data_IF_330005246433
#
_entry.id   IF_330005246433
#
_cell.length_a   1.000
_cell.length_b   1.000
_cell.length_c   1.000
_cell.angle_alpha   90.00
_cell.angle_beta   90.00
_cell.angle_gamma   90.00
#
_symmetry.space_group_name_H-M   'P 1'
#
loop_
_entity.id
_entity.type
_entity.pdbx_description
1 polymer ?
#
# COMPACT_ATOMS: atom_id res chain seq x y z
N UNK A 1 -0.49 -65.89 -55.73
CA UNK A 1 -1.78 -64.92 -54.68
C UNK A 1 -1.81 -65.70 -53.68
N UNK A 2 -2.16 -65.70 -52.68
CA UNK A 2 -2.15 -63.95 -51.85
C UNK A 2 -1.95 -63.49 -50.59
N UNK A 3 -1.21 -62.55 -50.37
CA UNK A 3 -1.11 -61.69 -48.90
C UNK A 3 -0.55 -62.82 -47.78
N UNK A 4 0.13 -63.04 -47.13
CA UNK A 4 1.25 -61.80 -46.59
C UNK A 4 0.26 -60.80 -45.77
N UNK A 5 -0.09 -61.22 -44.45
CA UNK A 5 -0.74 -60.52 -43.64
C UNK A 5 -0.92 -60.88 -42.22
N UNK A 6 0.18 -61.41 -41.66
CA UNK A 6 0.52 -61.97 -40.19
C UNK A 6 1.69 -61.19 -39.58
N UNK A 7 2.24 -59.95 -39.86
CA UNK A 7 3.81 -59.71 -39.48
C UNK A 7 3.53 -58.05 -39.04
N UNK A 8 2.70 -57.75 -38.64
CA UNK A 8 2.46 -55.92 -37.94
C UNK A 8 1.22 -56.18 -36.45
N UNK A 9 1.84 -55.07 -35.90
CA UNK A 9 0.91 -54.46 -34.41
C UNK A 9 1.01 -55.41 -33.33
N UNK A 10 2.33 -55.50 -33.14
CA UNK A 10 3.04 -55.57 -31.35
C UNK A 10 4.16 -54.73 -30.63
N UNK A 11 3.90 -53.55 -31.42
CA UNK A 11 4.78 -51.82 -30.99
C UNK A 11 4.15 -50.89 -31.19
N UNK A 12 3.06 -50.84 -30.19
CA UNK A 12 2.97 -49.39 -29.56
C UNK A 12 1.59 -49.27 -28.73
N UNK A 13 1.99 -49.63 -27.29
CA UNK A 13 0.98 -49.36 -26.35
C UNK A 13 2.46 -49.25 -24.94
N UNK A 14 3.48 -48.13 -25.17
CA UNK A 14 4.69 -47.92 -24.11
C UNK A 14 4.73 -46.88 -23.59
N UNK A 15 3.05 -45.89 -23.63
CA UNK A 15 2.62 -44.42 -23.90
C UNK A 15 2.86 -44.40 -21.99
N UNK A 16 4.33 -44.61 -21.73
CA UNK A 16 4.09 -44.27 -20.23
C UNK A 16 4.05 -42.53 -20.28
N UNK A 17 3.02 -42.42 -19.53
CA UNK A 17 2.78 -40.96 -18.63
C UNK A 17 4.12 -40.20 -17.71
N UNK A 18 4.57 -40.04 -18.72
CA UNK A 18 6.23 -39.02 -17.56
C UNK A 18 5.00 -38.21 -17.11
N UNK A 19 4.85 -37.92 -15.68
CA UNK A 19 4.47 -37.08 -14.84
C UNK A 19 5.50 -36.28 -14.76
N UNK A 20 4.90 -34.63 -15.27
CA UNK A 20 6.22 -33.73 -15.40
C UNK A 20 7.42 -33.97 -13.46
N UNK A 21 7.93 -34.17 -13.75
CA UNK A 21 8.88 -34.08 -12.85
C UNK A 21 9.13 -32.42 -11.55
N UNK A 22 9.37 -32.38 -10.87
CA UNK A 22 9.21 -31.27 -10.06
C UNK A 22 10.88 -30.99 -10.17
N UNK A 23 10.46 -29.59 -11.43
CA UNK A 23 11.68 -28.59 -11.24
C UNK A 23 12.29 -28.13 -10.13
N UNK A 24 13.46 -28.13 -9.42
CA UNK A 24 13.44 -27.48 -7.79
C UNK A 24 14.71 -26.32 -8.71
N UNK A 25 15.05 -25.27 -7.96
CA UNK A 25 15.62 -24.14 -7.87
C UNK A 25 16.86 -24.60 -6.64
N UNK A 26 17.82 -24.33 -7.01
CA UNK A 26 19.02 -24.78 -5.95
C UNK A 26 19.06 -23.39 -5.41
N UNK A 27 19.38 -23.44 -4.05
CA UNK A 27 19.89 -22.27 -2.93
C UNK A 27 18.87 -22.14 -1.81
N UNK A 28 17.23 -22.85 -1.77
CA UNK A 28 16.59 -22.81 -0.66
C UNK A 28 16.64 -23.56 0.30
N UNK A 29 16.56 -23.29 1.37
CA UNK A 29 16.40 -23.99 2.57
C UNK A 29 14.90 -23.82 3.63
N UNK A 30 14.87 -25.06 4.26
CA UNK A 30 13.72 -24.38 4.74
C UNK A 30 13.51 -25.06 6.79
N UNK A 31 13.67 -24.10 7.36
CA UNK A 31 14.18 -24.47 9.28
C UNK A 31 12.73 -24.30 10.03
N UNK A 32 12.32 -25.06 10.88
CA UNK A 32 11.41 -25.15 11.66
C UNK A 32 11.45 -24.21 12.39
N UNK A 33 10.96 -22.68 12.26
CA UNK A 33 10.57 -21.91 13.67
C UNK A 33 10.56 -21.98 14.61
N UNK A 34 9.23 -22.35 15.16
CA UNK A 34 8.64 -22.66 15.83
C UNK A 34 7.65 -24.28 15.85
N UNK A 35 7.99 -25.41 16.99
CA UNK A 35 6.89 -26.23 17.15
C UNK A 35 5.30 -25.90 17.53
N UNK A 36 4.65 -26.52 16.93
CA UNK A 36 3.21 -26.26 17.45
C UNK A 36 3.05 -27.53 19.00
N UNK A 37 3.40 -28.58 18.31
CA UNK A 37 3.28 -29.72 19.15
C UNK A 37 3.77 -29.28 20.51
N UNK A 38 5.00 -28.84 20.81
CA UNK A 38 6.06 -28.77 21.61
C UNK A 38 5.12 -27.84 22.80
N UNK A 39 4.11 -26.48 22.23
CA UNK A 39 3.42 -25.38 22.16
C UNK A 39 2.27 -25.40 22.41
N UNK A 40 1.37 -26.39 22.09
CA UNK A 40 0.43 -27.41 22.49
C UNK A 40 -0.70 -25.81 21.35
N UNK A 41 -0.21 -25.46 20.21
CA UNK A 41 -0.41 -24.51 19.40
C UNK A 41 -0.64 -25.59 17.90
N UNK A 42 -1.71 -24.80 17.07
CA UNK A 42 -1.86 -25.26 15.66
C UNK A 42 -1.79 -23.94 15.04
N UNK A 43 -0.74 -23.90 14.02
CA UNK A 43 -0.90 -22.19 13.55
C UNK A 43 -1.56 -22.86 12.04
N UNK A 44 -2.19 -22.09 11.97
CA UNK A 44 -2.86 -22.13 10.52
C UNK A 44 -2.59 -20.85 9.43
N UNK A 45 -2.06 -19.73 9.91
CA UNK A 45 -1.20 -18.52 9.12
C UNK A 45 -0.18 -17.71 10.49
N UNK A 46 0.21 -17.13 9.44
CA UNK A 46 1.30 -16.19 9.90
C UNK A 46 1.35 -14.87 9.13
N UNK A 47 1.73 -13.97 9.65
CA UNK A 47 2.16 -12.49 9.09
C UNK A 47 3.12 -11.82 10.28
N UNK A 48 4.06 -10.89 9.24
CA UNK A 48 4.68 -9.92 10.21
C UNK A 48 4.35 -8.71 11.08
N UNK A 49 4.42 -8.44 11.74
CA UNK A 49 3.80 -7.32 12.41
C UNK A 49 4.55 -5.45 12.21
N UNK A 50 3.95 -4.69 11.85
CA UNK A 50 4.52 -3.96 11.26
C UNK A 50 4.68 -3.33 11.98
N UNK A 51 6.09 -2.53 12.50
CA UNK A 51 6.75 -1.37 13.44
C UNK A 51 7.27 -2.44 14.60
N UNK A 52 7.09 -4.06 14.82
CA UNK A 52 8.46 -4.37 15.63
C UNK A 52 8.65 -5.81 14.91
N UNK A 53 9.62 -6.33 15.27
CA UNK A 53 10.13 -7.85 14.80
C UNK A 53 9.01 -9.05 15.13
N UNK A 54 8.09 -8.85 15.36
CA UNK A 54 7.33 -9.80 16.02
C UNK A 54 6.06 -10.32 14.68
N UNK A 55 5.98 -11.57 14.22
CA UNK A 55 5.24 -12.74 13.79
C UNK A 55 4.36 -12.61 14.65
N UNK A 56 2.32 -12.51 13.71
CA UNK A 56 1.09 -12.53 14.36
C UNK A 56 1.05 -14.28 14.30
N UNK A 57 0.30 -15.08 14.87
CA UNK A 57 0.54 -16.34 14.04
C UNK A 57 -1.44 -16.75 14.76
N UNK A 58 -2.34 -17.16 13.70
CA UNK A 58 -3.30 -17.70 13.79
C UNK A 58 -3.60 -19.41 14.34
N UNK A 59 -3.73 -19.61 15.56
CA UNK A 59 -4.60 -20.51 15.84
C UNK A 59 -5.77 -20.56 15.33
N UNK A 60 -6.60 -21.15 14.27
CA UNK A 60 -7.90 -21.11 14.21
C UNK A 60 -8.15 -22.02 14.74
N UNK A 61 -7.64 -23.30 14.97
CA UNK A 61 -9.11 -24.48 15.58
C UNK A 61 -9.19 -23.78 17.23
N UNK A 62 -7.98 -23.06 18.12
CA UNK A 62 -8.38 -22.58 19.08
C UNK A 62 -8.78 -21.54 19.58
N UNK A 63 -9.32 -20.59 17.92
CA UNK A 63 -9.68 -19.70 18.24
C UNK A 63 -8.97 -18.26 18.72
N UNK A 64 -7.62 -18.81 18.71
CA UNK A 64 -6.82 -17.97 19.71
C UNK A 64 -5.23 -16.82 18.73
N UNK A 65 -5.37 -15.93 18.74
CA UNK A 65 -3.88 -15.27 18.04
C UNK A 65 -2.63 -15.08 19.38
N UNK A 66 -1.65 -14.81 18.61
CA UNK A 66 -0.14 -15.24 19.62
C UNK A 66 0.45 -14.42 18.73
N UNK A 67 1.66 -13.53 19.30
CA UNK A 67 2.65 -12.52 19.39
C UNK A 67 3.66 -13.95 19.30
N UNK A 68 4.57 -13.67 18.79
CA UNK A 68 5.93 -14.59 18.61
C UNK A 68 7.28 -13.46 18.16
N UNK A 69 8.52 -13.41 19.16
CA UNK A 69 9.37 -11.95 18.27
C UNK A 69 10.45 -13.04 17.57
N UNK A 70 10.75 -12.46 16.60
CA UNK A 70 11.64 -13.44 15.51
C UNK A 70 12.71 -12.35 15.33
N UNK A 71 14.17 -12.65 14.29
CA UNK A 71 14.08 -13.40 14.31
C UNK A 71 14.44 -14.62 15.68
N UNK A 72 13.66 -16.17 15.42
CA UNK A 72 13.56 -17.15 16.22
C UNK A 72 14.53 -17.71 17.04
N UNK A 73 14.75 -18.02 18.43
CA UNK A 73 15.77 -18.32 18.95
C UNK A 73 14.85 -19.45 20.33
N UNK A 74 15.85 -20.32 20.59
CA UNK A 74 15.44 -21.68 21.57
C UNK A 74 14.69 -21.05 22.59
N UNK A 75 14.47 -19.59 23.00
CA UNK A 75 13.86 -18.68 23.88
C UNK A 75 12.94 -17.90 23.52
N UNK A 76 12.43 -17.96 22.02
CA UNK A 76 11.47 -17.07 21.57
C UNK A 76 10.01 -17.33 22.21
N UNK A 77 9.91 -16.00 23.03
CA UNK A 77 8.81 -16.19 24.06
C UNK A 77 7.59 -16.07 22.97
N UNK A 78 6.67 -17.45 23.19
CA UNK A 78 5.33 -17.17 22.35
C UNK A 78 4.28 -16.57 23.27
N UNK A 79 4.03 -15.10 23.38
CA UNK A 79 2.61 -14.74 23.85
C UNK A 79 1.04 -14.83 23.20
N UNK A 80 0.01 -14.90 23.97
CA UNK A 80 -1.47 -14.78 23.39
C UNK A 80 -1.72 -13.11 23.59
N UNK A 81 -1.75 -13.05 21.94
CA UNK A 81 -2.30 -11.75 21.70
C UNK A 81 -3.92 -11.48 21.61
N UNK A 82 -4.73 -12.27 21.79
CA UNK A 82 -6.39 -12.23 22.13
C UNK A 82 -6.85 -13.94 21.69
N UNK A 83 -7.79 -13.79 22.11
CA UNK A 83 -9.04 -15.07 22.20
C UNK A 83 -8.71 -15.93 23.33
N UNK A 84 -10.09 -16.56 24.13
CA UNK A 84 -10.23 -16.76 25.06
C UNK A 84 -9.97 -18.78 25.26
N UNK A 85 -9.83 -18.96 23.73
CA UNK A 85 -9.64 -20.50 23.73
C UNK A 85 -11.03 -21.12 23.20
N UNK A 86 -11.98 -20.22 23.09
CA UNK A 86 -13.59 -21.03 23.04
C UNK A 86 -14.57 -20.38 22.03
N UNK A 87 -15.02 -21.57 20.94
CA UNK A 87 -15.93 -20.40 19.82
C UNK A 87 -16.74 -19.98 20.67
N UNK A 88 -16.58 -18.58 19.53
CA UNK A 88 -18.26 -17.87 20.25
C UNK A 88 -17.90 -16.32 19.33
N UNK A 89 -18.63 -15.60 19.88
CA UNK A 89 -18.78 -13.92 19.36
C UNK A 89 -18.42 -12.96 20.47
N UNK A 90 -17.69 -12.60 21.05
CA UNK A 90 -17.73 -12.05 21.82
C UNK A 90 -16.71 -10.43 21.90
N UNK A 91 -16.98 -9.15 21.52
CA UNK A 91 -15.82 -8.37 21.58
C UNK A 91 -15.59 -7.84 23.29
N UNK A 92 -14.47 -6.80 23.00
CA UNK A 92 -13.94 -5.83 24.80
C UNK A 92 -12.60 -6.86 24.69
N UNK A 93 -12.37 -6.95 25.83
CA UNK A 93 -10.81 -7.12 26.49
C UNK A 93 -10.21 -8.57 25.91
N UNK A 94 -8.90 -8.45 24.96
CA UNK A 94 -8.32 -8.91 24.66
C UNK A 94 -8.16 -10.08 24.53
N UNK A 95 -7.79 -10.91 26.25
CA UNK A 95 -8.05 -11.68 26.75
C UNK A 95 -9.24 -12.41 26.81
N UNK A 96 -10.29 -11.85 27.06
CA UNK A 96 -11.69 -12.61 26.93
C UNK A 96 -12.64 -12.49 25.85
N UNK A 97 -11.89 -11.90 24.56
CA UNK A 97 -12.33 -11.84 23.26
C UNK A 97 -12.93 -13.30 22.67
N UNK A 98 -13.96 -13.73 21.73
CA UNK A 98 -13.79 -14.85 20.85
C UNK A 98 -14.41 -14.51 19.97
N UNK A 99 -13.92 -15.90 18.88
CA UNK A 99 -14.02 -15.74 17.86
C UNK A 99 -14.07 -17.43 17.77
N UNK A 100 -15.29 -17.55 15.94
CA UNK A 100 -15.38 -18.72 16.03
C UNK A 100 -14.81 -19.01 14.88
N UNK A 101 -14.36 -20.17 14.62
CA UNK A 101 -12.88 -20.25 13.07
C UNK A 101 -12.84 -19.40 12.70
N UNK A 102 -11.90 -18.81 13.06
CA UNK A 102 -11.31 -17.22 12.11
C UNK A 102 -10.34 -17.64 11.04
N UNK A 103 -10.58 -17.34 10.05
CA UNK A 103 -10.06 -18.18 8.82
C UNK A 103 -8.85 -17.47 8.18
N UNK A 104 -9.00 -16.59 8.14
CA UNK A 104 -7.70 -15.40 7.68
C UNK A 104 -7.66 -14.18 8.42
N UNK A 105 -6.51 -13.28 8.84
CA UNK A 105 -6.16 -11.98 9.18
C UNK A 105 -5.25 -10.89 8.26
N UNK A 106 -5.66 -9.83 8.49
CA UNK A 106 -4.74 -8.95 8.03
C UNK A 106 -4.16 -7.64 8.86
N UNK A 107 -2.74 -7.47 8.87
CA UNK A 107 -2.25 -6.06 9.80
C UNK A 107 -2.17 -4.99 8.90
N UNK A 108 -2.28 -4.09 9.69
CA UNK A 108 -2.25 -2.64 9.56
C UNK A 108 -1.17 -1.83 9.55
N UNK A 109 -0.31 -0.46 8.89
CA UNK A 109 0.47 0.10 9.23
C UNK A 109 0.65 0.32 11.16
N UNK A 110 -0.01 0.34 12.17
CA UNK A 110 0.30 0.14 12.98
C UNK A 110 0.02 -0.77 13.91
N UNK A 111 0.04 -2.32 13.37
CA UNK A 111 -0.02 -3.58 13.93
C UNK A 111 -1.05 -3.38 14.78
N UNK A 112 -2.46 -3.42 14.21
CA UNK A 112 -3.84 -3.91 14.79
C UNK A 112 -4.01 -5.07 13.66
N UNK A 113 -4.79 -5.81 14.41
CA UNK A 113 -5.46 -7.50 13.59
C UNK A 113 -6.51 -7.17 13.07
N UNK A 114 -6.98 -7.15 11.83
CA UNK A 114 -8.19 -7.31 11.51
C UNK A 114 -8.23 -9.28 10.82
N UNK A 115 -9.98 -9.38 11.30
CA UNK A 115 -9.77 -11.16 11.44
C UNK A 115 -11.49 -11.21 10.66
N UNK A 116 -11.08 -12.24 9.55
CA UNK A 116 -11.83 -13.11 9.03
C UNK A 116 -12.89 -14.11 10.24
N UNK A 117 -13.88 -13.53 10.51
CA UNK A 117 -14.52 -14.23 11.50
C UNK A 117 -15.58 -14.86 11.05
N UNK A 118 -15.77 -16.24 10.63
CA UNK A 118 -16.46 -16.81 9.24
C UNK A 118 -17.65 -17.52 10.41
N UNK A 119 -17.64 -17.49 11.22
CA UNK A 119 -18.40 -18.97 12.34
C UNK A 119 -19.53 -18.01 12.74
N UNK A 120 -20.88 -18.20 13.48
CA UNK A 120 -21.83 -17.64 14.25
C UNK A 120 -22.15 -16.28 13.18
N UNK A 121 -21.63 -15.28 13.03
CA UNK A 121 -21.86 -14.12 13.11
C UNK A 121 -21.38 -13.37 11.12
N UNK A 122 -20.28 -14.19 10.78
CA UNK A 122 -19.63 -13.60 9.55
C UNK A 122 -19.20 -12.59 9.21
N UNK A 123 -17.97 -11.98 10.54
CA UNK A 123 -17.76 -10.68 10.76
C UNK A 123 -16.46 -10.29 10.71
N UNK A 124 -16.36 -8.95 10.20
CA UNK A 124 -14.69 -8.62 10.43
C UNK A 124 -14.76 -7.91 11.43
N UNK A 125 -13.71 -8.23 12.07
CA UNK A 125 -13.38 -8.09 13.94
C UNK A 125 -12.11 -6.99 13.48
N UNK A 126 -11.38 -6.55 14.41
CA UNK A 126 -10.40 -5.96 14.65
C UNK A 126 -9.59 -5.86 16.25
N UNK A 127 -8.69 -6.36 16.37
CA UNK A 127 -7.72 -6.75 17.59
C UNK A 127 -7.03 -5.07 17.20
N UNK A 128 -6.51 -4.47 19.01
CA UNK A 128 -6.32 -3.55 19.03
C UNK A 128 -5.92 -3.44 20.15
N UNK A 129 -5.11 -2.13 20.35
CA UNK A 129 -4.51 -2.10 22.11
C UNK A 129 -5.48 -1.99 23.21
N UNK A 130 -6.58 -1.55 22.52
CA UNK A 130 -8.11 -1.31 23.42
C UNK A 130 -8.72 -2.33 23.63
N UNK A 131 -8.50 -3.19 22.69
CA UNK A 131 -9.39 -4.31 22.78
C UNK A 131 -9.93 -5.09 20.90
N UNK A 132 -10.77 -5.78 21.79
CA UNK A 132 -11.45 -6.41 20.07
C UNK A 132 -12.75 -5.46 20.08
N UNK A 133 -12.88 -5.16 18.31
CA UNK A 133 -14.80 -4.51 18.10
C UNK A 133 -14.92 -5.38 16.37
N UNK A 134 -16.37 -5.34 16.83
CA UNK A 134 -16.68 -5.93 15.31
C UNK A 134 -16.55 -4.33 14.39
N UNK A 135 -15.82 -4.43 13.27
CA UNK A 135 -15.90 -3.32 12.04
C UNK A 135 -17.44 -3.66 10.67
N UNK A 136 -17.23 -4.86 10.85
CA UNK A 136 -18.53 -5.59 9.83
C UNK A 136 -19.22 -6.59 9.77
N UNK A 137 -20.14 -6.60 9.07
CA UNK A 137 -21.29 -7.91 9.64
C UNK A 137 -22.30 -8.31 11.02
N UNK A 138 -22.26 -8.93 11.23
CA UNK A 138 -22.97 -9.56 12.64
C UNK A 138 -24.22 -8.50 12.87
N UNK A 139 -24.76 -8.19 11.86
CA UNK A 139 -26.37 -7.77 12.15
C UNK A 139 -27.32 -9.05 11.58
N UNK A 140 -26.77 -9.62 10.54
CA UNK A 140 -27.37 -11.08 9.75
C UNK A 140 -26.58 -12.11 10.45
N UNK A 141 -27.35 -12.78 11.33
CA UNK A 141 -26.90 -14.12 11.73
C UNK A 141 -26.82 -15.47 10.64
N UNK A 142 -27.22 -15.05 9.40
CA UNK A 142 -27.20 -15.76 8.03
C UNK A 142 -26.06 -15.29 7.00
N UNK A 143 -25.27 -16.25 6.36
CA UNK A 143 -24.57 -15.84 5.40
C UNK A 143 -25.63 -14.98 4.20
N UNK A 144 -24.32 -14.18 3.40
CA UNK A 144 -25.05 -13.43 2.45
C UNK A 144 -23.83 -12.54 1.77
N UNK A 145 -24.71 -11.66 0.94
CA UNK A 145 -23.58 -10.93 0.10
C UNK A 145 -23.95 -9.57 0.04
N UNK A 146 -24.99 -9.05 0.84
CA UNK A 146 -25.28 -7.49 0.71
C UNK A 146 -24.00 -6.67 1.13
N UNK A 147 -24.01 -5.29 0.38
CA UNK A 147 -23.07 -4.22 0.67
C UNK A 147 -24.18 -3.27 0.98
N UNK A 148 -23.27 -2.24 1.89
CA UNK A 148 -23.74 -1.14 2.53
C UNK A 148 -23.23 -0.59 3.89
N UNK A 149 -23.79 0.52 4.49
CA UNK A 149 -23.09 0.41 5.99
C UNK A 149 -22.57 -0.67 6.91
N UNK A 150 -20.99 -0.59 6.92
CA UNK A 150 -20.74 -2.10 7.67
C UNK A 150 -21.19 -3.01 8.31
N UNK A 151 -22.53 -2.28 9.50
CA UNK A 151 -23.25 -3.33 10.40
C UNK A 151 -23.95 -3.77 9.66
N UNK A 152 -24.70 -3.29 8.01
CA UNK A 152 -25.62 -4.10 7.05
C UNK A 152 -25.29 -4.82 6.69
N UNK A 153 -23.91 -4.51 5.99
CA UNK A 153 -22.98 -6.06 5.17
C UNK A 153 -23.23 -7.23 5.90
N UNK A 154 -23.31 -8.16 4.62
CA UNK A 154 -22.93 -9.88 4.96
C UNK A 154 -21.96 -10.36 4.08
N UNK A 155 -21.50 -11.53 4.37
CA UNK A 155 -20.63 -11.96 3.66
C UNK A 155 -20.99 -13.50 4.00
N UNK A 156 -20.11 -14.45 2.92
CA UNK A 156 -20.54 -16.04 3.33
C UNK A 156 -20.06 -16.68 4.39
N UNK A 157 -19.85 -17.79 4.91
CA UNK A 157 -19.16 -18.92 5.60
C UNK A 157 -17.60 -18.87 4.61
N UNK A 158 -17.05 -18.59 4.10
CA UNK A 158 -16.01 -18.65 3.39
C UNK A 158 -15.82 -17.57 2.55
N UNK A 159 -14.55 -16.74 3.57
CA UNK A 159 -14.38 -15.32 2.88
C UNK A 159 -12.80 -15.19 3.41
N UNK A 160 -11.79 -14.19 3.09
CA UNK A 160 -10.68 -13.93 3.49
C UNK A 160 -10.45 -12.53 3.05
N UNK A 161 -9.57 -12.10 4.21
CA UNK A 161 -9.13 -10.79 3.97
C UNK A 161 -7.52 -10.38 3.29
N UNK A 162 -7.54 -8.89 3.23
CA UNK A 162 -6.15 -8.77 2.56
C UNK A 162 -6.22 -6.77 3.27
N UNK A 163 -5.02 -6.69 3.37
CA UNK A 163 -5.09 -4.87 3.51
C UNK A 163 -4.09 -4.59 2.57
N UNK A 164 -4.73 -3.11 2.42
CA UNK A 164 -3.75 -2.30 1.05
C UNK A 164 -3.85 -1.11 1.64
N UNK A 165 -2.31 -0.84 1.73
CA UNK A 165 -1.37 0.43 2.50
C UNK A 165 -2.06 1.11 1.98
N UNK A 166 -2.09 1.75 0.54
CA UNK A 166 -2.12 2.60 -0.33
C UNK A 166 -3.40 3.13 -0.33
N UNK A 167 -4.70 2.47 -0.14
CA UNK A 167 -5.52 2.30 -0.55
C UNK A 167 -6.28 2.55 0.80
N UNK A 168 -5.68 2.74 1.98
CA UNK A 168 -6.21 2.61 3.34
C UNK A 168 -7.53 1.84 3.28
N UNK A 169 -7.37 0.35 3.51
CA UNK A 169 -8.83 -0.46 2.96
C UNK A 169 -8.46 -1.93 3.00
N UNK A 170 -9.22 -2.87 3.72
CA UNK A 170 -9.39 -4.21 3.33
C UNK A 170 -10.02 -4.32 2.04
N UNK A 171 -9.09 -5.28 1.18
CA UNK A 171 -9.77 -6.29 0.48
C UNK A 171 -10.63 -7.61 0.59
N UNK A 172 -11.68 -8.09 0.72
CA UNK A 172 -12.41 -9.29 1.01
C UNK A 172 -12.60 -10.07 -0.31
N UNK A 173 -11.67 -11.32 -0.24
CA UNK A 173 -12.22 -12.39 -1.43
C UNK A 173 -13.59 -12.98 -0.40
N UNK A 174 -14.56 -13.00 -0.98
CA UNK A 174 -15.80 -13.85 -0.80
C UNK A 174 -15.96 -14.86 -1.21
N UNK A 175 -15.07 -16.10 -1.43
CA UNK A 175 -15.57 -17.07 -2.20
C UNK A 175 -17.08 -17.45 -2.12
N UNK A 176 -17.47 -17.75 -1.06
CA UNK A 176 -18.90 -18.55 -0.98
C UNK A 176 -19.92 -17.43 -1.88
N UNK A 177 -19.71 -16.10 -1.95
CA UNK A 177 -20.46 -15.39 -3.19
C UNK A 177 -19.68 -15.27 -4.16
N UNK A 178 -19.10 -15.07 -4.63
CA UNK A 178 -17.85 -15.00 -5.93
C UNK A 178 -17.65 -14.19 -6.01
N UNK A 179 -17.36 -12.90 -4.74
CA UNK A 179 -17.21 -11.45 -5.32
C UNK A 179 -15.94 -11.36 -4.37
N UNK A 180 -15.19 -10.16 -4.74
CA UNK A 180 -14.00 -9.34 -4.75
C UNK A 180 -14.77 -8.16 -4.23
N UNK A 181 -14.45 -7.82 -2.85
CA UNK A 181 -15.46 -6.81 -1.99
C UNK A 181 -14.29 -5.95 -1.26
N UNK A 182 -14.43 -4.70 -0.75
CA UNK A 182 -13.40 -3.56 0.05
C UNK A 182 -14.45 -3.08 1.29
N UNK A 183 -13.62 -2.68 2.37
CA UNK A 183 -13.71 -1.83 3.13
C UNK A 183 -12.94 -0.45 3.38
N UNK A 184 -13.37 0.54 3.09
CA UNK A 184 -12.26 1.53 3.61
C UNK A 184 -12.19 1.71 4.63
N UNK A 185 -10.80 1.68 5.23
CA UNK A 185 -10.88 1.70 7.03
C UNK A 185 -10.86 3.30 7.02
N UNK A 186 -10.64 3.69 8.54
CA UNK A 186 -10.38 4.90 9.35
C UNK A 186 -8.93 5.33 8.80
N UNK A 187 -9.15 6.92 8.56
CA UNK A 187 -7.61 7.41 8.31
C UNK A 187 -6.98 7.07 9.45
N UNK A 188 -7.38 7.16 10.51
CA UNK A 188 -6.05 7.14 12.19
C UNK A 188 -5.67 5.63 12.49
N UNK A 189 -6.54 4.62 11.34
CA UNK A 189 -5.43 3.42 11.42
C UNK A 189 -4.40 3.22 10.55
N UNK A 190 -4.57 3.67 9.24
CA UNK A 190 -3.39 3.94 8.08
C UNK A 190 -2.73 4.74 8.29
N UNK A 191 -2.44 5.90 9.22
CA UNK A 191 -1.63 6.92 9.31
C UNK A 191 -0.51 5.94 10.28
N UNK A 192 0.83 6.40 9.46
CA UNK A 192 2.08 6.05 10.18
C UNK A 192 2.07 6.70 10.81
N UNK A 193 2.51 6.86 12.39
CA UNK A 193 3.20 7.36 13.26
C UNK A 193 4.07 8.45 13.29
N UNK A 194 3.45 10.18 13.11
CA UNK A 194 4.42 10.74 12.18
C UNK A 194 5.08 11.42 12.82
N UNK A 195 6.05 10.69 13.70
CA UNK A 195 7.63 11.57 13.53
C UNK A 195 8.23 11.80 12.60
N UNK A 196 7.78 12.01 11.31
CA UNK A 196 8.39 11.76 10.01
C UNK A 196 7.73 13.49 9.45
N UNK A 197 9.11 14.51 9.30
CA UNK A 197 9.04 15.78 8.64
C UNK A 197 7.76 16.32 8.07
N UNK A 198 6.20 16.31 8.38
CA UNK A 198 5.14 17.49 7.86
C UNK A 198 4.85 18.19 8.63
N UNK A 199 6.11 18.81 9.22
CA UNK A 199 5.84 20.36 9.72
C UNK A 199 7.23 21.47 9.96
N UNK A 200 7.75 20.80 8.87
CA UNK A 200 9.87 21.74 8.54
C UNK A 200 9.19 22.77 7.15
N UNK A 201 8.46 22.93 6.55
CA UNK A 201 8.36 23.11 4.94
C UNK A 201 7.87 24.95 4.92
N UNK A 202 6.56 25.00 6.07
CA UNK A 202 5.51 26.29 5.86
C UNK A 202 6.40 27.16 6.79
N UNK A 203 7.83 27.30 7.56
CA UNK A 203 8.02 28.76 8.21
C UNK A 203 9.24 28.96 7.22
N UNK A 204 9.80 28.16 6.26
CA UNK A 204 10.89 29.32 5.68
C UNK A 204 10.69 29.70 4.50
N UNK A 205 9.55 29.70 3.84
CA UNK A 205 8.58 29.80 3.04
C UNK A 205 8.22 31.59 3.31
N UNK A 206 7.59 31.34 5.01
CA UNK A 206 6.94 32.93 5.30
C UNK A 206 8.40 33.82 5.60
N UNK A 207 9.31 33.04 5.79
CA UNK A 207 10.85 33.84 6.34
C UNK A 207 11.25 34.43 5.29
N UNK A 208 11.37 33.64 3.84
CA UNK A 208 12.00 33.89 2.62
C UNK A 208 10.59 35.03 1.92
N UNK A 209 10.24 34.83 2.38
CA UNK A 209 8.73 35.56 1.82
C UNK A 209 8.88 37.18 2.33
N UNK A 210 8.66 37.24 3.71
CA UNK A 210 8.91 38.47 4.60
C UNK A 210 9.92 38.92 4.46
N UNK A 211 11.22 38.73 4.05
CA UNK A 211 12.76 38.96 3.88
C UNK A 211 12.48 39.78 3.01
N UNK A 212 12.62 38.94 1.71
CA UNK A 212 12.48 39.56 0.35
C UNK A 212 11.46 40.71 0.52
N UNK A 213 9.84 40.83 0.92
CA UNK A 213 9.24 42.27 1.06
C UNK A 213 9.71 43.27 1.84
N UNK A 214 10.47 43.04 2.81
CA UNK A 214 10.94 44.14 3.55
C UNK A 214 12.27 44.50 2.70
N UNK A 215 13.11 43.80 2.13
CA UNK A 215 14.42 44.30 1.08
C UNK A 215 13.69 45.23 0.34
N UNK A 216 12.78 44.97 -0.95
CA UNK A 216 12.04 45.52 -1.44
C UNK A 216 11.65 47.23 -1.16
N UNK A 217 11.09 46.72 -0.09
CA UNK A 217 10.47 47.90 0.84
C UNK A 217 11.57 49.03 1.34
N UNK A 218 12.59 48.41 1.87
CA UNK A 218 14.02 49.27 2.58
C UNK A 218 14.46 50.24 0.73
N UNK A 219 14.52 49.49 0.07
CA UNK A 219 14.97 49.23 -1.32
C UNK A 219 14.36 50.98 -2.08
N UNK A 220 13.16 50.84 -2.08
CA UNK A 220 12.52 52.08 -2.16
C UNK A 220 12.31 53.12 -1.21
N UNK A 221 12.28 53.19 -0.14
CA UNK A 221 12.64 54.00 1.10
C UNK A 221 14.26 54.75 0.92
N UNK A 222 14.62 54.01 0.83
CA UNK A 222 16.39 54.65 0.45
C UNK A 222 16.71 55.30 -0.38
N UNK A 223 16.27 54.84 -2.09
CA UNK A 223 16.35 55.36 -2.85
C UNK A 223 16.30 56.82 -3.28
N UNK A 224 15.60 57.62 -2.71
CA UNK A 224 15.76 59.10 -3.02
C UNK A 224 17.17 59.81 -2.32
N UNK A 225 17.67 58.70 -1.44
CA UNK A 225 18.76 59.04 -0.50
C UNK A 225 19.97 58.95 -1.27
N UNK A 226 20.20 58.22 -1.91
CA UNK A 226 21.41 57.73 -2.84
C UNK A 226 21.81 58.98 -3.84
N UNK A 227 22.60 59.34 -3.29
CA UNK A 227 23.61 60.38 -4.25
C UNK A 227 24.92 59.35 -5.24
N UNK A 228 24.45 59.78 -6.43
CA UNK A 228 25.22 59.83 -7.37
C UNK A 228 27.11 59.88 -7.56
N UNK A 229 27.46 58.87 -7.04
CA UNK A 229 28.84 59.48 -7.29
C UNK A 229 29.86 58.92 -8.56
N UNK A 230 29.99 60.27 -9.36
CA UNK A 230 30.52 59.76 -10.75
C UNK A 230 32.18 59.75 -10.87
N UNK A 231 31.96 58.86 -10.38
CA UNK A 231 33.67 58.23 -10.57
C UNK A 231 34.27 57.91 -12.06
N UNK A 232 34.83 59.04 -12.37
CA UNK A 232 35.88 58.87 -14.02
C UNK A 232 36.41 58.02 -14.27
N UNK A 233 36.67 57.20 -14.84
CA UNK A 233 37.59 56.18 -15.39
C UNK A 233 37.52 56.43 -17.12
N UNK A 234 38.86 56.34 -17.42
CA UNK A 234 39.17 56.60 -18.78
C UNK A 234 39.02 55.27 -20.17
N UNK A 235 39.08 55.49 -21.35
CA UNK A 235 39.09 54.54 -22.25
C UNK A 235 40.85 54.60 -22.79
N UNK A 236 41.18 53.64 -23.19
CA UNK A 236 42.31 53.17 -24.10
C UNK A 236 41.64 53.11 -25.66
N UNK A 237 43.07 53.44 -26.28
CA UNK A 237 42.91 53.87 -28.01
C UNK A 237 42.34 52.47 -29.34
N UNK A 238 42.05 53.10 -30.30
CA UNK A 238 42.29 52.94 -31.89
C UNK A 238 43.19 52.17 -32.33
N UNK A 239 43.04 51.29 -32.82
CA UNK A 239 42.69 51.11 -34.34
C UNK A 239 43.01 49.77 -35.35
N UNK A 240 42.47 49.18 -36.29
CA UNK A 240 41.65 49.81 -37.64
C UNK A 240 40.52 48.75 -37.40
N UNK A 241 40.28 48.19 -38.76
CA UNK A 241 40.71 48.49 -40.29
C UNK A 241 39.86 48.40 -41.35
N UNK A 242 39.72 48.39 -42.64
CA UNK A 242 38.54 48.60 -43.44
C UNK A 242 38.70 48.31 -45.01
N UNK A 243 36.95 47.70 -45.18
CA UNK A 243 36.87 47.44 -46.61
C UNK A 243 35.58 46.55 -46.97
N UNK A 244 34.29 46.72 -47.19
CA UNK A 244 33.96 47.61 -48.50
C UNK A 244 32.44 47.83 -48.62
N UNK A 245 32.53 49.50 -49.42
CA UNK A 245 30.82 49.47 -49.93
C UNK A 245 30.37 48.63 -51.05
N UNK A 246 29.57 49.07 -51.84
CA UNK A 246 28.05 50.63 -51.32
C UNK A 246 26.58 49.98 -51.62
N UNK A 247 26.20 50.66 -50.94
CA UNK A 247 24.59 51.83 -51.27
C UNK A 247 23.73 50.92 -52.03
N UNK A 248 22.48 51.81 -51.99
CA UNK A 248 21.25 51.70 -53.30
C UNK A 248 20.20 50.75 -52.27
N UNK A 249 18.72 51.05 -52.51
CA UNK A 249 18.00 52.22 -52.75
C UNK A 249 16.35 52.12 -52.49
N UNK A 250 15.50 53.15 -52.17
CA UNK A 250 14.07 53.41 -51.98
C UNK A 250 13.93 53.15 -50.90
N UNK A 251 12.85 53.64 -50.01
CA UNK A 251 11.31 54.69 -50.50
C UNK A 251 10.39 53.68 -51.06
N UNK A 252 9.01 53.42 -51.09
CA UNK A 252 8.64 54.51 -49.83
C UNK A 252 6.91 54.14 -49.57
N UNK A 253 6.82 53.55 -48.47
CA UNK A 253 5.44 54.22 -47.46
C UNK A 253 4.05 53.25 -47.70
N UNK A 254 3.18 53.81 -46.67
CA UNK A 254 2.00 53.36 -46.19
C UNK A 254 1.47 52.08 -46.30
N UNK A 255 0.57 51.81 -45.54
CA UNK A 255 -0.87 51.47 -45.18
C UNK A 255 -1.45 51.02 -46.39
N UNK A 256 -2.53 49.45 -46.44
CA UNK A 256 -3.45 49.63 -45.17
C UNK A 256 -4.20 48.33 -44.82
N UNK A 257 -4.85 47.97 -43.96
CA UNK A 257 -5.95 47.26 -43.71
C UNK A 257 -6.28 46.13 -44.08
N UNK A 258 -6.65 45.30 -42.80
CA UNK A 258 -7.98 44.52 -42.59
C UNK A 258 -7.78 43.25 -43.46
N UNK A 259 -7.79 41.81 -43.00
CA UNK A 259 -9.13 41.51 -42.38
C UNK A 259 -8.75 39.95 -41.69
N UNK A 260 -9.43 39.62 -40.66
CA UNK A 260 -9.78 38.57 -40.32
C UNK A 260 -9.99 37.51 -40.99
N UNK A 261 -10.35 35.85 -40.04
CA UNK A 261 -11.30 34.69 -40.40
C UNK A 261 -10.04 33.50 -41.46
N UNK A 262 -10.22 32.57 -41.34
CA UNK A 262 -10.91 31.91 -40.52
C UNK A 262 -10.34 30.06 -40.31
N UNK A 263 -11.12 29.10 -40.14
CA UNK A 263 -11.94 28.40 -39.11
C UNK A 263 -11.28 27.53 -38.26
N UNK A 264 -11.90 27.38 -37.33
CA UNK A 264 -11.61 25.52 -36.47
C UNK A 264 -11.09 24.49 -37.30
N UNK A 265 -10.70 23.81 -37.19
CA UNK A 265 -11.35 21.75 -37.03
C UNK A 265 -11.86 21.75 -35.51
#
# INVERSE_FOLDING_TARGET
MASALALFFIFNLASFHALPDVVLEDGYTVSTVIDGHKLRMNPHSVLHRSGSSDLVVLDSANNTFYTVSFPASQESVVKRLSGDGRPGYLDGKLSSARFNSPRSFAIDLKGNVYVADIKNKRTIRKISDSGVTTIAGGYSEKAGHVDGPAQNASFSDDFEISFIPELCALLISDHGNQLVRHISLKAEDCARGSNAAMGAVSTWLLGLGLSCLLGLIVGIAVRPYIIPSTGRLQAPPFQRDMETSPNSSGETSTDTLLRHQKRSC
#
